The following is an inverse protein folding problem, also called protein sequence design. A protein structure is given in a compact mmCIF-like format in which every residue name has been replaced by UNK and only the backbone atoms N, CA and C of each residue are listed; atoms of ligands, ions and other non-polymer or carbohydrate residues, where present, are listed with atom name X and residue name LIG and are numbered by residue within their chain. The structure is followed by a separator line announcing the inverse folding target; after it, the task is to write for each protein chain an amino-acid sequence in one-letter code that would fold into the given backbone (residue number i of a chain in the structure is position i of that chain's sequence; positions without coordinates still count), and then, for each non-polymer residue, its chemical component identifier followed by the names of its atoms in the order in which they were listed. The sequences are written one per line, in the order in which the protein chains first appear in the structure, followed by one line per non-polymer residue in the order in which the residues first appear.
data_IF_922674625318
#
_entry.id   IF_922674625318
#
_cell.length_a   1.000
_cell.length_b   1.000
_cell.length_c   1.000
_cell.angle_alpha   90.00
_cell.angle_beta   90.00
_cell.angle_gamma   90.00
#
_symmetry.space_group_name_H-M   'P 1'
#
loop_
_entity.id
_entity.type
_entity.pdbx_description
1 polymer ?
#
# COMPACT_ATOMS: atom_id res chain seq x y z
N UNK A 1 20.32 6.20 3.05
CA UNK A 1 20.59 7.05 2.00
C UNK A 1 19.17 7.40 1.39
N UNK A 2 18.51 6.31 0.69
CA UNK A 2 17.46 6.68 0.04
C UNK A 2 16.48 7.35 1.11
N UNK A 3 15.76 6.52 2.06
CA UNK A 3 15.05 6.82 3.36
C UNK A 3 15.12 8.15 3.70
N UNK A 4 16.08 8.87 4.03
CA UNK A 4 16.73 9.67 4.67
C UNK A 4 16.57 11.10 3.73
N UNK A 5 17.14 10.70 2.33
CA UNK A 5 16.62 12.08 1.53
C UNK A 5 15.16 12.16 1.18
N UNK A 6 14.33 11.14 1.08
CA UNK A 6 12.98 11.20 1.18
C UNK A 6 12.00 12.17 2.29
N UNK A 7 12.76 11.56 3.38
CA UNK A 7 12.61 12.32 4.56
C UNK A 7 13.05 13.42 4.89
N UNK A 8 14.16 13.96 4.31
CA UNK A 8 14.33 15.50 4.23
C UNK A 8 13.79 16.26 3.43
N UNK A 9 13.64 15.57 2.07
CA UNK A 9 12.49 16.36 1.55
C UNK A 9 10.96 17.00 1.80
N UNK A 10 10.41 15.83 2.23
CA UNK A 10 9.03 15.49 2.82
C UNK A 10 9.28 16.64 4.02
N UNK A 11 10.17 16.78 4.79
CA UNK A 11 9.78 17.26 6.32
C UNK A 11 10.02 19.02 5.92
N UNK A 12 10.80 19.34 4.77
CA UNK A 12 10.78 20.66 4.23
C UNK A 12 9.65 21.06 3.45
N UNK A 13 9.25 20.74 2.86
CA UNK A 13 7.75 20.69 2.46
C UNK A 13 6.74 20.74 2.64
N UNK A 14 6.44 19.68 4.18
CA UNK A 14 5.07 19.74 4.50
C UNK A 14 5.40 20.80 6.13
N UNK A 15 6.67 21.75 6.12
CA UNK A 15 7.16 22.72 6.65
C UNK A 15 6.44 21.77 8.20
N UNK A 16 7.94 21.17 8.82
CA UNK A 16 7.57 19.96 9.46
C UNK A 16 8.05 21.00 11.19
N UNK A 17 6.24 20.92 11.87
CA UNK A 17 6.38 21.71 13.61
C UNK A 17 5.89 21.05 14.55
N UNK A 18 6.39 19.97 15.29
CA UNK A 18 6.11 19.13 16.05
C UNK A 18 5.16 18.55 15.67
N UNK A 19 3.94 18.33 16.34
CA UNK A 19 2.78 17.57 16.09
C UNK A 19 1.42 17.93 15.37
N UNK A 20 2.22 19.68 14.98
CA UNK A 20 1.14 20.27 13.64
C UNK A 20 1.34 20.04 12.88
N UNK A 21 2.23 19.84 12.14
CA UNK A 21 2.76 18.96 10.89
C UNK A 21 4.23 18.24 10.76
N UNK A 22 3.75 17.35 10.11
CA UNK A 22 5.38 16.31 9.94
C UNK A 22 5.15 15.00 8.73
N UNK A 23 6.06 14.14 9.52
CA UNK A 23 5.75 12.75 8.54
C UNK A 23 4.74 11.92 9.74
N UNK A 24 3.91 10.90 9.00
CA UNK A 24 2.94 10.44 9.79
C UNK A 24 3.32 9.09 10.09
N UNK A 25 4.05 8.36 9.35
CA UNK A 25 4.98 7.08 9.69
C UNK A 25 5.93 7.44 9.23
N UNK A 26 6.90 5.76 9.08
CA UNK A 26 8.51 5.56 8.98
C UNK A 26 8.38 5.92 7.18
N UNK A 27 9.43 5.90 6.67
CA UNK A 27 9.74 5.57 5.36
C UNK A 27 9.92 4.18 4.98
N UNK A 28 8.64 3.13 5.18
CA UNK A 28 8.61 1.92 4.12
C UNK A 28 9.33 1.69 2.52
N UNK A 29 10.43 1.14 2.48
CA UNK A 29 11.03 0.71 1.60
C UNK A 29 11.32 -0.50 1.29
N UNK A 30 10.28 -1.53 1.58
CA UNK A 30 10.25 -3.12 2.10
C UNK A 30 10.44 -3.76 0.37
N UNK A 31 11.76 -4.80 0.13
CA UNK A 31 11.95 -5.04 -1.18
C UNK A 31 11.39 -6.16 -1.15
N UNK A 32 11.22 -6.67 -2.35
CA UNK A 32 10.76 -8.03 -3.00
C UNK A 32 9.57 -8.70 -2.01
N UNK A 33 9.97 -9.93 -1.69
CA UNK A 33 9.06 -10.48 -0.58
C UNK A 33 8.35 -9.81 0.38
N UNK A 34 9.48 -9.03 0.98
CA UNK A 34 8.65 -8.05 2.21
C UNK A 34 7.52 -7.11 1.61
N UNK A 35 6.65 -7.41 1.52
CA UNK A 35 5.59 -6.92 1.09
C UNK A 35 5.58 -5.16 2.33
N UNK A 36 5.47 -5.34 2.90
CA UNK A 36 5.23 -3.42 4.00
C UNK A 36 6.15 -3.49 5.04
N UNK A 37 6.15 -2.23 5.50
CA UNK A 37 6.78 -2.42 7.29
C UNK A 37 8.38 -2.69 7.17
N UNK A 38 8.45 -2.39 5.98
CA UNK A 38 10.51 -2.36 6.48
C UNK A 38 11.22 -0.68 6.37
N UNK A 39 11.04 -0.34 7.03
CA UNK A 39 12.56 0.68 6.96
C UNK A 39 13.97 0.14 7.55
N UNK A 40 15.24 0.79 7.26
CA UNK A 40 16.09 0.69 7.24
C UNK A 40 16.60 0.96 8.73
N UNK A 41 16.99 0.02 9.72
CA UNK A 41 17.82 0.76 11.08
C UNK A 41 19.21 1.15 10.79
N UNK A 42 19.37 1.60 11.59
CA UNK A 42 21.25 2.10 11.68
C UNK A 42 22.55 1.35 11.81
N UNK A 43 23.20 1.16 10.64
CA UNK A 43 23.75 0.10 10.18
C UNK A 43 23.48 -0.99 9.68
N UNK A 44 22.15 -1.12 8.70
CA UNK A 44 21.76 -1.37 7.84
C UNK A 44 22.40 -1.41 5.91
N UNK A 45 22.68 -2.75 5.83
CA UNK A 45 23.82 -2.29 4.74
C UNK A 45 23.17 -2.51 3.31
N UNK A 46 21.65 -2.18 3.29
CA UNK A 46 21.34 -3.02 2.05
C UNK A 46 21.11 -2.35 0.97
N UNK A 47 21.28 -2.42 -0.02
CA UNK A 47 21.80 -1.72 -1.32
C UNK A 47 20.45 -2.22 -2.22
N UNK A 48 19.54 -0.89 -2.78
CA UNK A 48 18.60 -1.48 -3.79
C UNK A 48 19.26 -1.69 -5.16
N UNK A 49 18.81 -2.98 -5.53
CA UNK A 49 19.24 -3.85 -6.88
C UNK A 49 18.48 -3.41 -8.40
N UNK A 50 19.52 -3.67 -8.72
CA UNK A 50 18.06 -3.23 -10.45
C UNK A 50 16.87 -4.52 -10.66
N UNK A 51 17.07 -5.63 -10.24
CA UNK A 51 16.12 -6.50 -10.11
C UNK A 51 15.09 -6.30 -8.88
N UNK A 52 15.20 -5.51 -7.91
CA UNK A 52 14.31 -5.32 -6.75
C UNK A 52 13.14 -4.71 -6.81
N UNK A 53 12.07 -5.16 -6.35
CA UNK A 53 10.66 -4.48 -6.34
C UNK A 53 10.60 -3.90 -4.90
N UNK A 54 11.03 -2.56 -5.49
CA UNK A 54 10.63 -1.65 -3.85
C UNK A 54 9.94 -1.54 -3.74
N UNK A 55 8.73 -1.30 -2.40
CA UNK A 55 7.60 -0.56 -2.08
C UNK A 55 7.88 0.78 -1.44
N UNK A 56 7.99 1.93 -1.86
CA UNK A 56 7.91 3.20 -1.81
C UNK A 56 6.60 3.54 -0.55
N UNK A 57 6.86 3.70 0.54
CA UNK A 57 5.31 3.69 1.16
C UNK A 57 5.64 4.46 2.47
N UNK A 58 5.12 5.92 2.57
CA UNK A 58 5.31 7.10 3.59
C UNK A 58 4.46 7.90 3.34
N UNK A 59 3.99 8.66 5.07
CA UNK A 59 2.84 9.20 5.11
C UNK A 59 3.33 10.86 5.61
N UNK A 60 2.38 11.52 5.35
CA UNK A 60 2.64 12.87 5.62
C UNK A 60 1.52 13.34 6.46
N UNK A 61 1.10 14.48 8.04
CA UNK A 61 -0.03 15.53 8.28
C UNK A 61 0.26 16.57 8.45
N UNK A 62 -1.08 16.93 8.49
CA UNK A 62 -1.36 18.57 9.11
C UNK A 62 -2.44 18.95 10.01
N UNK A 63 -2.38 18.89 11.36
CA UNK A 63 -3.03 18.53 12.72
C UNK A 63 -3.99 17.00 12.59
N UNK A 64 -2.76 16.07 12.31
CA UNK A 64 -3.19 14.64 12.39
C UNK A 64 -4.01 14.44 11.47
N UNK A 65 -4.60 15.04 10.43
CA UNK A 65 -4.87 14.68 8.80
C UNK A 65 -3.79 14.33 8.19
N UNK A 66 -3.97 12.69 8.38
CA UNK A 66 -2.98 11.91 7.29
C UNK A 66 -3.34 11.48 6.26
N UNK A 67 -2.60 11.54 5.02
CA UNK A 67 -1.98 11.19 3.96
C UNK A 67 -1.43 10.01 4.13
N UNK A 68 -1.95 8.38 3.77
CA UNK A 68 -1.32 7.80 3.62
C UNK A 68 -1.11 6.98 1.99
N UNK A 69 0.12 6.99 1.74
CA UNK A 69 -0.20 6.83 0.05
C UNK A 69 1.46 6.14 -0.26
N UNK A 70 1.32 5.29 -1.15
CA UNK A 70 2.38 4.38 -1.39
C UNK A 70 2.76 4.16 -3.60
N UNK A 71 4.03 3.65 -3.62
CA UNK A 71 3.86 3.35 -4.99
C UNK A 71 5.12 2.08 -4.87
N UNK A 72 4.83 1.52 -5.68
CA UNK A 72 6.18 0.76 -6.11
C UNK A 72 7.05 0.92 -7.12
N UNK A 73 8.10 1.09 -7.39
CA UNK A 73 10.07 1.66 -7.81
C UNK A 73 10.10 0.24 -8.36
N UNK A 74 10.15 -0.03 -9.05
CA UNK A 74 11.21 -1.33 -10.25
C UNK A 74 11.81 -0.55 -11.49
N UNK A 75 12.97 -1.19 -11.56
CA UNK A 75 13.76 -0.69 -12.53
C UNK A 75 13.72 -1.73 -14.45
N UNK A 76 13.40 -3.20 -13.63
CA UNK A 76 13.50 -4.04 -14.66
C UNK A 76 12.00 -4.15 -14.87
N UNK A 77 11.44 -3.79 -16.32
CA UNK A 77 10.52 -3.97 -16.73
C UNK A 77 9.71 -5.31 -16.48
N UNK A 78 10.63 -6.36 -16.72
CA UNK A 78 9.90 -7.70 -16.06
C UNK A 78 8.55 -7.30 -15.35
N UNK A 79 8.85 -6.50 -14.54
CA UNK A 79 7.93 -6.73 -13.43
C UNK A 79 6.33 -5.43 -13.63
N UNK A 80 6.31 -5.11 -14.80
CA UNK A 80 5.54 -4.12 -15.10
C UNK A 80 4.03 -4.57 -15.17
N UNK A 81 3.60 -6.09 -15.82
CA UNK A 81 2.39 -6.67 -15.74
C UNK A 81 1.93 -6.62 -14.10
N UNK A 82 2.85 -7.14 -13.29
CA UNK A 82 2.48 -6.93 -11.83
C UNK A 82 2.27 -5.75 -11.14
N UNK A 83 3.28 -4.44 -11.72
CA UNK A 83 2.99 -3.57 -11.00
C UNK A 83 1.62 -2.95 -11.72
N UNK A 84 1.20 -3.37 -12.85
CA UNK A 84 -0.07 -3.06 -13.54
C UNK A 84 -1.41 -3.78 -12.98
N UNK A 85 -1.07 -4.87 -12.39
CA UNK A 85 -2.68 -5.82 -11.97
C UNK A 85 -2.45 -5.21 -10.51
N UNK A 86 -1.69 -4.86 -9.68
CA UNK A 86 -1.95 -4.10 -8.06
C UNK A 86 -2.26 -2.54 -8.70
N UNK A 87 -1.90 -2.09 -9.61
CA UNK A 87 -2.85 -0.31 -9.41
C UNK A 87 -4.02 -0.57 -9.75
N UNK A 88 -4.34 -1.17 -10.73
CA UNK A 88 -5.71 -1.90 -11.28
C UNK A 88 -5.87 -2.21 -10.32
N UNK A 89 -6.32 -3.21 -9.50
CA UNK A 89 -6.54 -3.27 -8.28
C UNK A 89 -6.98 -2.67 -7.63
N UNK A 90 -5.86 -1.74 -7.07
CA UNK A 90 -5.81 -0.24 -5.98
C UNK A 90 -7.15 0.48 -6.63
N UNK A 91 -7.13 1.11 -7.92
CA UNK A 91 -8.02 1.61 -8.46
C UNK A 91 -9.79 1.22 -8.64
N UNK A 92 -9.56 0.09 -8.78
CA UNK A 92 -10.96 -0.71 -8.53
C UNK A 92 -11.26 -0.91 -6.92
N UNK A 93 -10.23 -0.93 -5.97
CA UNK A 93 -10.72 -0.46 -4.95
C UNK A 93 -11.31 1.42 -4.46
N UNK A 94 -10.83 1.90 -5.24
CA UNK A 94 -11.24 3.56 -4.59
C UNK A 94 -12.52 4.01 -5.69
N UNK A 95 -12.47 3.10 -6.87
CA UNK A 95 -13.88 3.03 -7.39
C UNK A 95 -14.87 2.56 -6.47
N UNK A 96 -14.89 1.39 -6.34
CA UNK A 96 -16.15 0.70 -5.73
C UNK A 96 -16.73 1.60 -4.58
N UNK A 97 -15.39 1.54 -3.51
CA UNK A 97 -14.91 2.38 -1.88
C UNK A 97 -16.56 4.03 -2.33
N UNK A 98 -17.31 3.68 -1.36
CA UNK A 98 -18.39 4.82 -1.13
C UNK A 98 -19.53 4.60 -0.48
N UNK A 99 -20.33 5.80 0.56
CA UNK A 99 -20.69 5.80 1.90
C UNK A 99 -22.10 4.72 1.03
N UNK A 100 -22.23 3.90 2.67
CA UNK A 100 -23.02 2.54 2.35
C UNK A 100 -22.51 1.25 1.49
N UNK A 101 -21.07 1.40 1.43
CA UNK A 101 -20.63 0.15 0.66
C UNK A 101 -20.41 -1.08 1.71
N UNK A 102 -20.64 -1.86 1.64
CA UNK A 102 -19.95 -3.16 2.40
C UNK A 102 -18.42 -3.19 2.30
N UNK A 103 -17.27 -3.34 3.37
CA UNK A 103 -15.96 -3.50 3.20
C UNK A 103 -15.78 -4.82 2.48
N UNK A 104 -16.91 -5.74 2.38
CA UNK A 104 -16.44 -7.02 1.88
C UNK A 104 -16.82 -7.15 0.35
N UNK A 105 -17.21 -6.02 -0.12
CA UNK A 105 -17.67 -6.58 -1.39
C UNK A 105 -16.59 -5.35 -2.28
N UNK A 106 -15.58 -4.57 -1.48
CA UNK A 106 -14.78 -3.41 -1.65
C UNK A 106 -13.45 -4.83 -2.07
N UNK A 107 -13.37 -5.71 -1.06
CA UNK A 107 -12.56 -6.93 -1.22
C UNK A 107 -12.63 -7.76 -2.06
N UNK A 108 -13.81 -7.88 -2.68
CA UNK A 108 -14.27 -9.09 -3.92
C UNK A 108 -13.95 -8.36 -5.25
N UNK A 109 -14.07 -6.94 -5.16
CA UNK A 109 -14.29 -6.37 -6.60
C UNK A 109 -12.39 -5.91 -6.74
N UNK A 110 -11.33 -6.12 -6.02
CA UNK A 110 -10.52 -5.87 -5.96
C UNK A 110 -9.70 -6.98 -6.06
N UNK A 111 -10.19 -7.95 -5.38
CA UNK A 111 -9.56 -9.57 -5.67
C UNK A 111 -9.55 -10.29 -7.29
N UNK A 112 -11.08 -9.44 -7.68
CA UNK A 112 -11.37 -9.87 -8.78
C UNK A 112 -11.04 -9.53 -9.61
N UNK A 113 -10.24 -8.48 -9.89
CA UNK A 113 -9.36 -7.63 -10.64
C UNK A 113 -8.12 -8.44 -10.71
N UNK A 114 -7.47 -8.02 -9.25
CA UNK A 114 -6.37 -8.38 -9.00
C UNK A 114 -5.60 -10.01 -9.85
N UNK A 115 -6.96 -11.15 -9.34
CA UNK A 115 -6.80 -12.38 -10.03
C UNK A 115 -6.94 -12.09 -11.13
N UNK A 116 -7.17 -11.64 -11.92
CA UNK A 116 -7.35 -11.83 -13.66
C UNK A 116 -6.17 -11.53 -14.47
N UNK A 117 -5.23 -11.19 -13.93
CA UNK A 117 -3.78 -10.78 -14.38
C UNK A 117 -2.84 -12.31 -14.03
N UNK A 118 -2.29 -12.58 -15.15
CA UNK A 118 -1.06 -13.48 -15.00
C UNK A 118 -0.15 -12.61 -15.39
N UNK A 119 1.31 -13.16 -14.98
CA UNK A 119 2.12 -12.97 -14.93
C UNK A 119 3.54 -13.71 -15.20
N UNK A 120 4.18 -13.58 -16.77
CA UNK A 120 5.82 -14.41 -16.71
C UNK A 120 6.88 -14.05 -15.63
N UNK A 121 7.48 -14.12 -14.85
CA UNK A 121 8.85 -14.50 -14.54
C UNK A 121 10.03 -15.78 -14.31
N UNK A 122 11.02 -15.33 -15.36
CA UNK A 122 11.93 -16.31 -15.30
C UNK A 122 11.60 -18.05 -16.22
N UNK A 123 10.44 -17.30 -17.36
CA UNK A 123 10.53 -18.50 -17.99
C UNK A 123 8.59 -19.61 -17.03
N UNK A 124 8.53 -18.87 -15.95
CA UNK A 124 7.41 -19.47 -15.42
C UNK A 124 6.03 -18.55 -14.97
N UNK A 125 4.65 -18.73 -15.18
CA UNK A 125 3.82 -18.31 -15.29
C UNK A 125 3.30 -18.04 -13.99
N UNK A 126 2.67 -16.87 -13.46
CA UNK A 126 1.77 -16.75 -11.82
C UNK A 126 0.64 -16.03 -12.21
N UNK A 127 -0.02 -16.64 -11.21
CA UNK A 127 -1.19 -15.87 -11.30
C UNK A 127 -1.23 -14.58 -10.32
N UNK A 128 -1.51 -13.56 -10.33
CA UNK A 128 -1.02 -12.38 -9.17
C UNK A 128 -2.28 -12.58 -7.75
N UNK A 129 -1.54 -13.17 -6.71
CA UNK A 129 -2.26 -13.06 -6.12
C UNK A 129 -2.72 -11.93 -4.98
N UNK A 130 -3.75 -11.72 -4.33
CA UNK A 130 -3.68 -10.70 -3.01
C UNK A 130 -3.05 -11.11 -2.01
N UNK A 131 -2.62 -10.54 -1.41
CA UNK A 131 -1.80 -10.69 0.14
C UNK A 131 -3.06 -10.90 1.22
N UNK A 132 -3.64 -12.00 1.39
CA UNK A 132 -4.97 -12.02 1.95
C UNK A 132 -5.02 -11.72 3.54
N UNK A 133 -3.56 -11.65 4.11
CA UNK A 133 -3.54 -11.02 5.68
C UNK A 133 -3.16 -9.40 5.44
N UNK A 134 -3.01 -8.79 4.65
CA UNK A 134 -3.03 -7.32 4.24
C UNK A 134 -4.34 -7.01 3.75
N UNK A 135 -4.31 -5.45 4.50
CA UNK A 135 -5.77 -4.68 3.78
C UNK A 135 -5.54 -3.24 4.17
N UNK A 136 -6.51 -2.56 3.59
CA UNK A 136 -6.44 -1.40 3.65
C UNK A 136 -7.18 -0.56 4.86
N UNK A 137 -7.61 0.24 5.37
CA UNK A 137 -7.77 0.90 6.64
C UNK A 137 -8.34 1.99 6.42
N UNK A 138 -9.71 2.48 7.60
CA UNK A 138 -10.28 3.97 7.98
C UNK A 138 -8.55 4.67 9.23
N UNK A 139 -8.69 5.77 8.61
CA UNK A 139 -7.79 7.00 9.08
C UNK A 139 -8.80 8.24 9.57
N UNK A 140 -8.22 7.91 11.10
CA UNK A 140 -8.72 8.93 12.02
C UNK A 140 -7.47 10.29 12.37
N UNK A 141 -7.75 11.48 12.75
CA UNK A 141 -6.51 12.40 13.11
C UNK A 141 -5.69 11.44 14.35
N UNK A 142 -4.44 12.01 13.29
CA UNK A 142 -3.37 11.37 14.16
C UNK A 142 -3.69 9.69 14.89
N UNK A 143 -4.44 9.08 14.25
CA UNK A 143 -4.52 7.73 13.99
C UNK A 143 -4.37 7.12 12.63
N UNK A 144 -3.43 6.46 12.25
CA UNK A 144 -3.40 5.67 11.30
C UNK A 144 -4.15 4.38 10.65
N UNK A 145 -4.68 3.70 12.01
CA UNK A 145 -5.16 2.55 11.85
C UNK A 145 -6.74 2.91 12.90
N UNK A 146 -7.49 3.21 12.51
CA UNK A 146 -8.76 3.82 13.41
C UNK A 146 -9.97 2.82 13.38
N UNK A 147 -9.90 1.19 13.41
CA UNK A 147 -10.72 0.49 13.65
C UNK A 147 -11.37 -0.21 12.69
N UNK A 148 -11.26 -0.04 11.39
CA UNK A 148 -12.16 -0.57 10.13
C UNK A 148 -11.34 -0.98 8.94
N UNK A 149 -11.27 -2.37 8.67
CA UNK A 149 -10.32 -2.51 7.41
C UNK A 149 -10.74 -2.83 6.25
N UNK A 150 -10.21 -2.90 4.86
CA UNK A 150 -10.77 -3.04 3.92
C UNK A 150 -9.90 -4.26 3.42
N UNK A 151 -11.23 -5.36 3.34
CA UNK A 151 -10.24 -6.38 2.53
C UNK A 151 -9.77 -6.42 1.13
N UNK A 152 -8.85 -6.69 0.63
CA UNK A 152 -8.39 -7.09 -0.46
C UNK A 152 -8.74 -8.71 -1.36
N UNK A 153 -9.18 -9.66 -0.53
CA UNK A 153 -9.89 -10.93 -0.94
C UNK A 153 -11.26 -10.74 -0.63
N UNK A 154 -11.89 -11.46 -1.53
CA UNK A 154 -13.43 -11.78 -0.99
C UNK A 154 -14.07 -12.02 0.33
N UNK A 155 -14.99 -12.17 0.92
CA UNK A 155 -15.59 -12.93 2.57
C UNK A 155 -15.07 -11.63 3.43
N UNK A 156 -15.19 -11.58 4.53
CA UNK A 156 -14.89 -10.57 5.51
C UNK A 156 -16.23 -10.31 6.27
N UNK A 157 -16.67 -8.74 7.18
CA UNK A 157 -17.75 -8.68 7.99
C UNK A 157 -18.36 -7.63 6.39
N UNK A 158 -19.71 -7.77 6.73
CA UNK A 158 -19.97 -7.01 5.88
C UNK A 158 -20.66 -5.33 6.62
N UNK A 159 -19.36 -4.98 7.32
CA UNK A 159 -19.51 -3.60 8.10
C UNK A 159 -19.37 -2.70 6.61
N UNK A 160 -20.15 -1.40 6.82
CA UNK A 160 -20.14 -0.56 5.69
C UNK A 160 -19.50 0.72 6.08
N UNK A 161 -18.62 1.45 4.87
CA UNK A 161 -18.22 2.75 4.96
C UNK A 161 -19.50 3.32 5.39
N UNK A 162 -19.31 4.26 5.88
CA UNK A 162 -20.12 5.48 6.64
C UNK A 162 -19.56 6.84 6.33
N UNK A 163 -20.87 7.96 6.13
CA UNK A 163 -19.80 9.33 5.84
C UNK A 163 -19.05 9.89 6.67
N UNK A 164 -18.71 10.90 6.05
CA UNK A 164 -17.33 11.12 6.68
C UNK A 164 -15.97 10.26 6.86
N UNK A 165 -16.01 9.51 6.47
CA UNK A 165 -14.85 8.70 7.31
C UNK A 165 -13.81 8.77 6.49
N UNK A 166 -12.25 8.47 6.68
CA UNK A 166 -11.23 8.70 5.67
C UNK A 166 -10.80 7.37 5.55
N UNK A 167 -10.25 6.89 4.53
CA UNK A 167 -9.63 5.27 4.05
C UNK A 167 -8.25 5.52 3.70
N UNK A 168 -7.46 4.59 3.81
CA UNK A 168 -6.50 4.33 2.98
C UNK A 168 -6.47 3.09 2.33
N UNK A 169 -6.87 3.05 0.47
CA UNK A 169 -7.09 1.85 0.06
C UNK A 169 -5.87 1.55 -0.43
N UNK A 170 -5.13 0.50 -0.50
CA UNK A 170 -4.25 -0.22 -0.20
C UNK A 170 -4.52 -1.73 -0.73
N UNK A 171 -3.48 -2.32 -1.83
CA UNK A 171 -3.60 -3.75 -2.24
C UNK A 171 -2.07 -4.09 -2.44
N UNK A 172 -1.85 -5.23 -2.21
CA UNK A 172 -0.85 -6.12 -2.09
C UNK A 172 -1.00 -7.35 -2.90
N UNK A 173 -0.57 -7.17 -4.16
CA UNK A 173 -0.09 -8.49 -5.62
C UNK A 173 1.35 -9.55 -5.26
N UNK A 174 0.94 -10.82 -4.96
CA UNK A 174 2.08 -11.52 -4.83
C UNK A 174 2.24 -12.64 -6.12
N UNK A 175 3.25 -12.90 -6.02
CA UNK A 175 3.33 -14.13 -7.45
C UNK A 175 3.64 -15.35 -5.96
N UNK A 176 4.17 -15.28 -4.58
CA UNK A 176 4.28 -16.30 -3.80
C UNK A 176 2.88 -16.95 -3.15
N UNK A 177 2.83 -17.24 -1.78
CA UNK A 177 1.71 -17.65 -1.78
C UNK A 177 0.33 -17.01 -1.20
N UNK A 178 0.86 -15.40 -1.78
CA UNK A 178 -0.72 -14.34 -1.18
C UNK A 178 -0.91 -14.10 0.27
N UNK A 179 -0.02 -14.35 1.32
CA UNK A 179 0.18 -14.38 3.00
C UNK A 179 1.68 -13.71 3.30
#
# INVERSE_FOLDING_TARGET
EICEELENTARKLINENGLQAGLAFPTGCSLNHCAAHYTPNAGDKTVLGYDDVCKIDFGTHINGRIIDCAWTLTFNEKYDPLVKAVREATETGIRTAGIDVRLCDVGAAIQEVMESYEIELEGKTYQVKSIRNLNGHSISPYQIHSGKTVPIIRGGEAVMMEENEFYAIETFGSTGRGQ
#
